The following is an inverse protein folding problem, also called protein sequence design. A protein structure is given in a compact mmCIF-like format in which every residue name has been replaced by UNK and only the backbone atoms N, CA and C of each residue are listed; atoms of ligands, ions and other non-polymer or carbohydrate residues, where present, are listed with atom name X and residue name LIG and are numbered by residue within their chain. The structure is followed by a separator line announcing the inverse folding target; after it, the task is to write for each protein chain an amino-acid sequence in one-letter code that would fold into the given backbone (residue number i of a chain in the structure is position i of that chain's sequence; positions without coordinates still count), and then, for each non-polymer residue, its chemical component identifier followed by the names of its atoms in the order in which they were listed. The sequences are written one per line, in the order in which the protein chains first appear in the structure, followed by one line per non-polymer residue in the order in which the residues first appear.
data_IF_947482412013
#
_entry.id   IF_947482412013
#
_cell.length_a   1.000
_cell.length_b   1.000
_cell.length_c   1.000
_cell.angle_alpha   90.00
_cell.angle_beta   90.00
_cell.angle_gamma   90.00
#
_symmetry.space_group_name_H-M   'P 1'
#
loop_
_entity.id
_entity.type
_entity.pdbx_description
1 polymer ?
#
# COMPACT_ATOMS: atom_id res chain seq x y z
N UNK A 1 -31.53 11.22 -38.07
CA UNK A 1 -30.29 11.55 -38.47
C UNK A 1 -29.36 11.27 -37.24
N UNK A 2 -28.52 10.63 -37.43
CA UNK A 2 -28.26 10.11 -35.30
C UNK A 2 -26.82 11.12 -35.26
N UNK A 3 -26.75 12.15 -34.61
CA UNK A 3 -25.76 13.06 -34.58
C UNK A 3 -24.14 12.62 -34.23
N UNK A 4 -23.65 12.45 -34.90
CA UNK A 4 -21.96 11.93 -34.21
C UNK A 4 -21.16 13.10 -34.01
N UNK A 5 -21.56 12.81 -32.57
CA UNK A 5 -20.95 13.94 -31.56
C UNK A 5 -20.46 13.23 -30.37
N UNK A 6 -20.66 11.79 -30.60
CA UNK A 6 -19.72 11.28 -28.90
C UNK A 6 -18.43 10.36 -29.06
N UNK A 7 -17.41 10.85 -30.15
CA UNK A 7 -16.73 9.81 -30.50
C UNK A 7 -15.17 10.66 -29.94
N UNK A 8 -14.90 12.08 -29.78
CA UNK A 8 -13.61 12.41 -29.85
C UNK A 8 -13.14 12.80 -28.49
N UNK A 9 -13.82 12.83 -27.39
CA UNK A 9 -13.43 13.07 -26.17
C UNK A 9 -12.85 11.70 -25.12
N UNK A 10 -12.39 10.72 -25.45
CA UNK A 10 -11.69 9.72 -25.05
C UNK A 10 -10.25 9.22 -25.22
N UNK A 11 -9.43 10.56 -24.76
CA UNK A 11 -8.14 10.30 -24.33
C UNK A 11 -7.52 11.65 -24.02
N UNK A 12 -7.05 12.01 -23.00
CA UNK A 12 -5.85 11.87 -22.58
C UNK A 12 -5.94 11.65 -20.62
N UNK A 13 -5.98 10.38 -20.51
CA UNK A 13 -6.07 10.06 -19.35
C UNK A 13 -5.97 8.24 -18.97
N UNK A 14 -4.58 8.11 -19.35
CA UNK A 14 -3.83 7.51 -18.72
C UNK A 14 -2.45 7.77 -18.53
N UNK A 15 -2.63 8.75 -17.83
CA UNK A 15 -1.56 9.36 -17.17
C UNK A 15 -1.37 8.84 -16.01
N UNK A 16 -0.38 7.72 -16.00
CA UNK A 16 0.04 6.77 -15.34
C UNK A 16 0.67 7.51 -14.00
N UNK A 17 0.57 7.35 -12.97
CA UNK A 17 0.72 8.54 -11.47
C UNK A 17 1.88 7.97 -11.46
N UNK A 18 2.44 6.88 -11.28
CA UNK A 18 3.51 6.51 -10.59
C UNK A 18 4.31 4.82 -11.03
N UNK A 19 5.51 4.35 -10.87
CA UNK A 19 6.48 2.75 -10.37
C UNK A 19 6.30 2.32 -9.57
N UNK A 20 5.85 0.82 -9.27
CA UNK A 20 6.43 0.52 -8.01
C UNK A 20 7.83 0.10 -8.56
N UNK A 21 8.65 -0.02 -7.31
CA UNK A 21 9.97 -0.52 -7.91
C UNK A 21 10.49 -1.47 -6.94
N UNK A 22 11.38 -2.53 -6.80
CA UNK A 22 11.88 -3.71 -5.68
C UNK A 22 13.71 -3.48 -5.96
N UNK A 23 13.98 -3.46 -5.07
CA UNK A 23 15.24 -2.81 -5.08
C UNK A 23 15.78 -4.20 -4.16
N UNK A 24 17.04 -4.95 -4.43
CA UNK A 24 17.64 -5.96 -3.98
C UNK A 24 18.98 -5.27 -3.16
N UNK A 25 19.64 -5.47 -1.83
CA UNK A 25 20.50 -5.71 -1.38
C UNK A 25 21.78 -6.23 -1.19
N UNK A 26 22.21 -6.26 -3.17
CA UNK A 26 23.37 -7.26 -3.14
C UNK A 26 24.21 -7.45 -2.27
N UNK A 27 25.31 -6.79 -1.68
CA UNK A 27 26.37 -6.80 -0.89
C UNK A 27 25.75 -5.68 0.38
N UNK A 28 25.90 -6.60 1.33
CA UNK A 28 25.70 -5.65 2.67
C UNK A 28 26.79 -6.28 4.03
N UNK A 29 28.05 -5.49 4.65
CA UNK A 29 28.86 -5.62 5.42
C UNK A 29 28.44 -5.47 6.50
N UNK A 30 27.59 -5.08 6.91
CA UNK A 30 26.89 -4.73 8.40
C UNK A 30 25.69 -5.21 8.73
N UNK A 31 25.36 -5.94 7.97
CA UNK A 31 23.72 -6.12 8.13
C UNK A 31 23.65 -7.63 6.81
N UNK A 32 22.77 -8.44 7.38
CA UNK A 32 22.34 -10.12 6.62
C UNK A 32 22.40 -9.15 4.99
N UNK A 33 23.05 -10.20 4.03
CA UNK A 33 22.50 -9.47 2.62
C UNK A 33 21.22 -9.98 2.00
N UNK A 34 21.37 -9.46 0.37
CA UNK A 34 20.12 -10.15 0.08
C UNK A 34 19.10 -9.71 0.49
N UNK A 35 18.90 -8.77 1.36
CA UNK A 35 17.19 -8.25 1.51
C UNK A 35 17.05 -7.16 0.03
N UNK A 36 15.51 -7.44 0.18
CA UNK A 36 14.40 -6.45 -0.74
C UNK A 36 13.48 -5.84 0.12
N UNK A 37 13.70 -4.84 -0.75
CA UNK A 37 12.47 -3.91 -0.26
C UNK A 37 11.75 -3.24 -1.68
N UNK A 38 10.18 -2.72 -1.22
CA UNK A 38 9.42 -2.75 -2.24
C UNK A 38 9.51 -1.30 -1.76
N UNK A 39 9.36 -0.22 -3.21
CA UNK A 39 8.85 1.26 -2.68
C UNK A 39 8.02 1.85 -4.12
N UNK A 40 6.89 2.77 -3.76
CA UNK A 40 6.49 3.82 -5.17
C UNK A 40 7.48 4.51 -5.32
N UNK A 41 7.69 5.27 -6.43
CA UNK A 41 7.98 6.37 -6.91
C UNK A 41 6.89 6.72 -7.84
N UNK A 42 6.62 8.46 -7.65
CA UNK A 42 5.56 8.93 -8.07
C UNK A 42 6.58 10.06 -8.75
N UNK A 43 6.34 10.26 -10.01
CA UNK A 43 6.86 10.89 -11.26
C UNK A 43 6.66 12.60 -10.49
N UNK A 44 7.74 13.12 -10.67
CA UNK A 44 7.18 14.52 -10.07
C UNK A 44 7.83 15.27 -8.74
N UNK A 45 8.14 14.07 -7.80
CA UNK A 45 7.85 13.92 -6.52
C UNK A 45 9.03 13.00 -5.74
N UNK A 46 9.60 11.63 -6.58
CA UNK A 46 10.84 10.88 -5.99
C UNK A 46 9.56 9.54 -5.42
N UNK A 47 10.80 9.65 -4.30
CA UNK A 47 10.17 8.43 -3.05
C UNK A 47 9.16 8.69 -2.61
N UNK A 48 7.63 8.24 -2.75
CA UNK A 48 6.74 8.19 -1.63
C UNK A 48 6.69 7.50 -0.39
N UNK A 49 7.83 7.74 0.45
CA UNK A 49 7.70 7.75 2.20
C UNK A 49 7.01 7.09 2.72
N UNK A 50 5.87 8.22 2.60
CA UNK A 50 4.24 7.97 3.19
C UNK A 50 3.31 6.51 2.46
N UNK A 51 3.62 6.26 1.25
CA UNK A 51 3.30 5.12 0.45
C UNK A 51 3.99 3.75 0.95
N UNK A 52 5.24 3.86 1.28
CA UNK A 52 6.06 2.68 1.64
C UNK A 52 6.02 2.70 3.20
N UNK A 53 5.97 3.60 4.07
CA UNK A 53 4.95 3.22 5.30
C UNK A 53 3.81 2.68 5.64
N UNK A 54 2.76 2.92 4.95
CA UNK A 54 1.86 2.06 4.91
C UNK A 54 1.65 0.97 4.80
N UNK A 55 2.59 0.64 3.53
CA UNK A 55 2.78 -0.84 3.30
C UNK A 55 3.49 -1.50 4.26
N UNK A 56 4.13 -1.31 4.95
CA UNK A 56 5.08 -1.49 5.88
C UNK A 56 4.33 -1.75 7.24
N UNK A 57 3.36 -0.85 7.57
CA UNK A 57 2.12 -1.14 8.79
C UNK A 57 1.26 -1.85 8.29
N UNK A 58 1.15 -2.52 6.95
CA UNK A 58 0.52 -3.50 6.77
C UNK A 58 0.62 -4.52 6.83
N UNK A 59 1.68 -4.60 6.87
CA UNK A 59 2.51 -6.44 6.76
C UNK A 59 3.25 -6.57 8.03
N UNK A 60 3.10 -5.38 8.80
CA UNK A 60 3.54 -5.59 10.62
C UNK A 60 2.29 -5.62 11.43
N UNK A 61 0.88 -5.54 10.44
CA UNK A 61 -0.45 -5.49 11.03
C UNK A 61 -0.89 -4.37 12.06
N UNK A 62 -0.19 -3.78 11.99
CA UNK A 62 -0.57 -2.18 12.92
C UNK A 62 -1.44 -1.49 12.24
N UNK A 63 -1.85 -1.62 10.40
CA UNK A 63 -2.67 -0.57 10.06
C UNK A 63 -3.73 -2.16 9.54
N UNK A 64 -5.20 -2.01 9.71
CA UNK A 64 -5.93 -2.91 9.15
C UNK A 64 -6.47 -2.65 8.03
N UNK A 65 -6.17 -3.29 7.00
CA UNK A 65 -7.15 -2.81 5.97
C UNK A 65 -8.42 -3.53 6.09
N UNK A 66 -9.63 -2.70 5.89
CA UNK A 66 -11.46 -3.89 5.70
C UNK A 66 -11.46 -2.61 4.16
N UNK A 67 -11.56 -4.18 3.33
CA UNK A 67 -11.88 -4.06 1.85
C UNK A 67 -10.82 -2.72 1.58
N UNK A 68 -11.74 -1.30 1.10
CA UNK A 68 -10.44 -0.83 0.45
C UNK A 68 -10.68 0.37 0.84
N UNK A 69 -10.31 0.33 2.38
CA UNK A 69 -10.19 1.72 3.32
C UNK A 69 -9.65 1.32 4.35
N UNK A 70 -8.87 2.01 4.91
CA UNK A 70 -7.24 2.01 5.71
C UNK A 70 -7.89 2.32 7.24
N UNK A 71 -7.93 1.68 8.19
CA UNK A 71 -8.10 1.81 9.65
C UNK A 71 -6.73 1.88 10.46
N UNK A 72 -6.27 2.78 11.06
CA UNK A 72 -5.12 3.03 11.96
C UNK A 72 -6.31 3.05 13.63
N UNK A 73 -6.06 2.03 14.40
CA UNK A 73 -6.60 1.80 15.85
C UNK A 73 -8.18 2.00 15.73
N UNK A 74 -8.78 3.29 15.57
CA UNK A 74 -9.94 3.42 15.76
C UNK A 74 -10.65 5.00 14.32
N UNK A 75 -9.81 5.21 13.90
CA UNK A 75 -9.63 6.32 12.84
C UNK A 75 -9.27 5.64 11.55
N UNK A 76 -10.47 6.35 10.70
CA UNK A 76 -10.10 6.46 9.06
C UNK A 76 -9.43 6.90 8.56
N UNK A 77 -8.15 6.54 7.58
CA UNK A 77 -7.18 6.87 6.97
C UNK A 77 -7.77 7.41 5.46
N UNK A 78 -8.46 6.46 5.38
CA UNK A 78 -9.03 7.40 3.89
C UNK A 78 -9.65 5.73 3.11
N UNK A 79 -9.91 6.21 1.78
CA UNK A 79 -9.95 5.01 0.75
C UNK A 79 -9.41 4.90 -0.33
N UNK A 80 -8.35 3.50 -0.47
CA UNK A 80 -7.20 3.70 -0.72
C UNK A 80 -5.90 3.78 -0.64
N UNK A 81 -5.13 4.27 -1.21
CA UNK A 81 -3.37 3.99 -0.57
C UNK A 81 -2.92 5.56 -1.43
N UNK A 82 -4.14 5.91 -2.06
CA UNK A 82 -3.90 7.55 -2.66
C UNK A 82 -4.19 8.42 -1.26
N UNK A 83 -5.51 8.48 -1.12
CA UNK A 83 -6.14 8.86 0.20
C UNK A 83 -5.67 8.87 1.34
N UNK A 84 -5.05 7.71 1.56
CA UNK A 84 -3.99 7.56 3.13
C UNK A 84 -2.71 8.15 3.09
N UNK A 85 -2.16 8.43 2.19
CA UNK A 85 -0.69 8.85 1.60
C UNK A 85 -1.29 10.15 1.50
N UNK A 86 -1.93 11.14 1.01
CA UNK A 86 -2.47 12.51 1.58
C UNK A 86 -2.79 12.84 2.86
N UNK A 87 -3.56 11.94 3.61
CA UNK A 87 -3.94 12.01 5.27
C UNK A 87 -2.36 11.92 5.82
N UNK A 88 -1.69 11.25 5.61
CA UNK A 88 -0.25 10.93 6.24
C UNK A 88 0.69 12.28 5.86
N UNK A 89 0.75 13.00 4.37
CA UNK A 89 1.36 13.99 4.07
C UNK A 89 0.88 15.27 4.94
N UNK A 90 -0.40 15.27 4.95
CA UNK A 90 -1.11 16.60 6.18
C UNK A 90 -0.84 16.42 7.75
N UNK A 91 -0.87 15.18 8.26
CA UNK A 91 -0.77 15.57 9.86
C UNK A 91 0.81 13.98 10.05
N UNK A 92 1.62 14.87 10.59
CA UNK A 92 3.18 15.23 10.96
C UNK A 92 2.98 13.98 12.15
N UNK A 93 2.48 14.18 12.56
CA UNK A 93 1.91 13.79 14.18
C UNK A 93 1.59 11.91 13.77
N UNK A 94 0.89 12.05 13.22
CA UNK A 94 0.52 10.41 12.90
C UNK A 94 1.79 9.85 12.61
N UNK A 95 2.02 10.50 10.93
CA UNK A 95 3.36 9.78 10.76
C UNK A 95 5.09 9.59 11.31
N UNK A 96 5.04 9.95 12.65
CA UNK A 96 5.93 10.29 13.30
C UNK A 96 5.34 9.07 14.27
N UNK A 97 4.45 9.13 14.83
CA UNK A 97 3.40 7.85 15.33
C UNK A 97 4.03 6.07 14.91
N UNK A 98 3.39 5.99 13.53
CA UNK A 98 3.43 5.10 12.74
C UNK A 98 5.10 4.51 12.23
N UNK A 99 5.97 5.31 11.98
CA UNK A 99 7.22 5.48 12.28
C UNK A 99 7.99 4.84 13.21
N UNK A 100 7.54 5.19 14.56
CA UNK A 100 7.91 4.70 16.18
C UNK A 100 7.79 3.41 16.26
N UNK A 101 6.27 2.76 15.75
CA UNK A 101 5.72 1.41 15.94
C UNK A 101 6.68 0.64 14.76
N UNK A 102 6.64 1.28 13.92
CA UNK A 102 7.50 0.28 12.59
C UNK A 102 8.68 -0.25 13.36
N UNK A 103 9.73 1.10 13.48
CA UNK A 103 10.96 0.89 14.17
C UNK A 103 10.94 -0.05 15.34
N UNK A 104 9.91 0.04 16.11
CA UNK A 104 10.62 -1.07 16.82
C UNK A 104 9.90 -2.03 17.59
N UNK A 105 8.99 -2.24 15.91
CA UNK A 105 8.52 -4.06 15.86
C UNK A 105 9.81 -4.51 14.60
N UNK A 106 10.35 -3.76 14.26
CA UNK A 106 11.53 -4.18 13.51
C UNK A 106 13.05 -4.40 14.80
N UNK A 107 13.02 -3.92 15.59
CA UNK A 107 13.92 -3.87 16.52
C UNK A 107 14.48 -5.59 16.74
N UNK A 108 13.32 -6.26 16.91
CA UNK A 108 13.20 -7.87 17.26
C UNK A 108 13.53 -8.44 16.17
N UNK A 109 14.85 -9.28 16.14
CA UNK A 109 15.36 -10.04 14.88
C UNK A 109 14.11 -11.37 14.58
N UNK A 110 13.34 -11.44 15.58
CA UNK A 110 12.53 -12.40 15.13
C UNK A 110 11.58 -12.06 14.52
N UNK A 111 11.07 -11.23 14.05
CA UNK A 111 10.27 -10.75 13.25
C UNK A 111 10.82 -10.24 12.05
N UNK A 112 12.25 -9.84 12.11
CA UNK A 112 12.13 -9.55 10.57
C UNK A 112 12.74 -10.63 9.90
N UNK A 113 13.11 -11.96 10.34
CA UNK A 113 13.26 -12.94 9.77
C UNK A 113 12.12 -13.76 9.15
N UNK A 114 10.88 -13.62 9.30
CA UNK A 114 9.21 -14.19 9.42
C UNK A 114 8.92 -13.22 8.05
N UNK A 115 9.83 -11.61 8.00
CA UNK A 115 8.80 -10.82 6.73
C UNK A 115 9.96 -11.71 5.89
N UNK A 116 11.03 -12.10 5.90
CA UNK A 116 11.71 -12.71 4.76
C UNK A 116 11.30 -13.94 3.83
N UNK A 117 10.69 -14.58 4.28
CA UNK A 117 9.85 -15.34 3.79
C UNK A 117 8.79 -15.62 2.92
N UNK A 118 8.30 -14.30 2.97
CA UNK A 118 6.85 -13.73 2.06
C UNK A 118 7.92 -13.61 0.49
N UNK A 119 8.43 -13.96 -0.08
CA UNK A 119 8.46 -14.04 -1.19
C UNK A 119 7.34 -14.97 -2.61
N UNK A 120 6.25 -14.93 -1.95
CA UNK A 120 5.42 -14.89 -2.23
C UNK A 120 4.48 -14.43 -2.23
N UNK A 121 3.56 -13.83 -4.03
CA UNK A 121 2.71 -12.84 -4.52
C UNK A 121 1.83 -13.33 -3.04
N UNK A 122 1.50 -12.08 -2.12
CA UNK A 122 0.06 -11.75 -1.42
C UNK A 122 -1.05 -11.99 -2.64
N UNK A 123 -1.46 -13.24 -2.90
CA UNK A 123 -2.67 -13.37 -3.67
C UNK A 123 -3.89 -13.96 -2.56
N UNK A 124 -4.72 -13.08 -2.40
CA UNK A 124 -6.06 -13.59 -1.85
C UNK A 124 -6.51 -12.20 -1.07
N UNK A 125 -7.26 -11.13 -1.69
CA UNK A 125 -8.43 -10.04 -0.93
C UNK A 125 -8.97 -11.67 -0.92
N UNK A 126 -9.70 -11.27 0.25
CA UNK A 126 -10.80 -12.21 0.83
C UNK A 126 -12.24 -11.82 -0.23
N UNK A 127 -12.07 -13.27 -1.30
CA UNK A 127 -13.41 -13.40 -1.79
C UNK A 127 -14.70 -13.83 -0.88
N UNK A 128 -15.51 -12.70 -0.51
CA UNK A 128 -16.61 -12.42 -0.37
C UNK A 128 -17.71 -13.25 -1.68
N UNK A 129 -17.91 -14.63 -1.84
CA UNK A 129 -18.95 -14.82 -2.25
C UNK A 129 -19.84 -15.14 -1.75
N UNK A 130 -20.91 -13.62 -2.02
CA UNK A 130 -21.90 -13.73 -1.62
C UNK A 130 -22.93 -13.47 -2.48
N UNK A 131 -23.05 -14.81 -3.40
CA UNK A 131 -24.34 -15.16 -4.34
C UNK A 131 -24.73 -16.37 -3.38
N UNK A 132 -25.89 -16.45 -2.61
CA UNK A 132 -26.88 -17.59 -3.27
C UNK A 132 -28.34 -17.20 -2.24
N UNK A 133 -29.36 -17.40 -2.72
CA UNK A 133 -31.17 -17.34 -2.38
C UNK A 133 -31.40 -15.90 -2.58
N UNK A 134 -32.56 -15.97 -4.22
CA UNK A 134 -33.18 -16.28 -4.22
C UNK A 134 -34.69 -16.38 -2.97
N UNK A 135 -35.67 -15.19 -2.37
CA UNK A 135 -36.79 -15.38 -2.07
C UNK A 135 -37.62 -14.39 -2.59
N UNK A 136 -38.35 -15.79 -3.56
CA UNK A 136 -39.55 -14.94 -4.28
C UNK A 136 -40.74 -14.59 -3.16
N UNK A 137 -41.62 -13.50 -3.42
CA UNK A 137 -42.34 -13.43 -2.86
C UNK A 137 -42.91 -11.91 -3.43
#
# INVERSE_FOLDING_TARGET
MPNASCWLAAWPLLATIGVGWKAKVVKNKVAPPYRSAEFIIQFNKGIDMNATLLEACELLGIVTAKGSHYYYKEQKLGHGRDAASARLAGDEALRSELTGLVRKALQDPAALEAALDADGPAAAGPESDDEDDVKSA
#
